data_IF_863124428268
#
_entry.id   IF_863124428268
#
_cell.length_a   1.000
_cell.length_b   1.000
_cell.length_c   1.000
_cell.angle_alpha   90.00
_cell.angle_beta   90.00
_cell.angle_gamma   90.00
#
_symmetry.space_group_name_H-M   'P 1'
#
loop_
_entity.id
_entity.type
_entity.pdbx_description
1 polymer ?
#
# COMPACT_ATOMS: atom_id res chain seq x y z
N UNK A 1 -19.47 -93.06 -64.07
CA UNK A 1 -20.41 -91.82 -64.59
C UNK A 1 -21.26 -90.87 -63.25
N UNK A 2 -21.68 -91.80 -62.34
CA UNK A 2 -22.24 -90.81 -61.16
C UNK A 2 -21.05 -90.72 -60.52
N UNK A 3 -20.76 -91.33 -60.05
CA UNK A 3 -18.83 -90.87 -58.93
C UNK A 3 -18.15 -89.94 -59.58
N UNK A 4 -18.00 -90.02 -60.89
CA UNK A 4 -17.69 -89.10 -61.45
C UNK A 4 -17.63 -87.25 -61.53
N UNK A 5 -19.27 -87.47 -61.92
CA UNK A 5 -20.06 -86.43 -61.84
C UNK A 5 -20.61 -85.79 -60.42
N UNK A 6 -20.77 -86.47 -59.03
CA UNK A 6 -20.34 -86.22 -58.05
C UNK A 6 -18.61 -85.48 -57.19
N UNK A 7 -17.77 -86.34 -57.87
CA UNK A 7 -16.49 -85.70 -57.24
C UNK A 7 -16.38 -83.93 -58.35
N UNK A 8 -17.10 -84.04 -59.52
CA UNK A 8 -17.24 -82.61 -60.61
C UNK A 8 -17.79 -81.63 -59.66
N UNK A 9 -19.02 -82.29 -59.66
CA UNK A 9 -19.32 -80.90 -58.30
C UNK A 9 -19.02 -80.64 -57.25
N UNK A 10 -18.20 -81.34 -56.57
CA UNK A 10 -17.34 -81.65 -55.33
C UNK A 10 -16.21 -80.69 -55.59
N UNK A 11 -15.64 -80.49 -56.37
CA UNK A 11 -14.40 -79.67 -56.68
C UNK A 11 -14.95 -78.26 -57.08
N UNK A 12 -16.28 -78.25 -58.09
CA UNK A 12 -16.49 -77.19 -58.37
C UNK A 12 -16.95 -76.18 -56.85
N UNK A 13 -17.69 -77.38 -55.47
CA UNK A 13 -17.39 -76.56 -54.63
C UNK A 13 -16.35 -75.90 -53.93
N UNK A 14 -15.28 -76.73 -53.97
CA UNK A 14 -14.34 -76.83 -53.26
C UNK A 14 -13.32 -75.19 -54.04
N UNK A 15 -13.55 -75.25 -55.18
CA UNK A 15 -12.93 -73.70 -56.10
C UNK A 15 -13.60 -72.94 -56.10
N UNK A 16 -14.78 -72.66 -55.62
CA UNK A 16 -15.89 -72.09 -55.16
C UNK A 16 -15.16 -71.25 -53.97
N UNK A 17 -15.20 -72.16 -52.73
CA UNK A 17 -14.60 -71.79 -51.46
C UNK A 17 -13.28 -71.23 -51.75
N UNK A 18 -12.70 -72.07 -52.29
CA UNK A 18 -10.91 -71.23 -52.64
C UNK A 18 -10.75 -69.93 -53.55
N UNK A 19 -12.39 -69.91 -54.32
CA UNK A 19 -12.14 -68.20 -54.56
C UNK A 19 -12.21 -66.99 -53.80
N UNK A 20 -13.49 -67.51 -52.91
CA UNK A 20 -14.10 -66.71 -52.02
C UNK A 20 -12.86 -66.52 -50.46
N UNK A 21 -12.19 -67.55 -50.17
CA UNK A 21 -11.30 -66.91 -49.35
C UNK A 21 -9.76 -66.59 -50.08
N UNK A 22 -9.31 -66.47 -51.57
CA UNK A 22 -8.48 -65.79 -51.71
C UNK A 22 -9.11 -64.04 -52.00
N UNK A 23 -10.46 -64.44 -52.25
CA UNK A 23 -10.92 -62.67 -52.53
C UNK A 23 -11.43 -62.21 -51.33
N UNK A 24 -11.31 -62.69 -50.18
CA UNK A 24 -11.36 -62.59 -48.43
C UNK A 24 -10.08 -62.09 -48.03
N UNK A 25 -8.89 -62.85 -48.42
CA UNK A 25 -7.49 -62.42 -47.86
C UNK A 25 -7.28 -61.05 -48.85
N UNK A 26 -7.39 -61.27 -49.86
CA UNK A 26 -6.90 -59.72 -50.87
C UNK A 26 -7.38 -58.52 -50.49
N UNK A 27 -8.94 -58.91 -49.71
CA UNK A 27 -9.48 -57.39 -49.12
C UNK A 27 -9.16 -56.75 -47.75
N UNK A 28 -8.75 -58.44 -47.24
CA UNK A 28 -8.18 -58.29 -45.90
C UNK A 28 -6.72 -57.37 -45.99
N UNK A 29 -5.81 -58.01 -47.31
CA UNK A 29 -4.61 -57.57 -46.88
C UNK A 29 -4.53 -55.53 -47.37
N UNK A 30 -5.37 -55.66 -48.65
CA UNK A 30 -5.69 -54.38 -48.51
C UNK A 30 -6.30 -53.80 -47.61
N UNK A 31 -6.78 -53.84 -46.70
CA UNK A 31 -7.44 -53.11 -45.55
C UNK A 31 -6.34 -52.80 -44.28
N UNK A 32 -5.45 -53.83 -44.31
CA UNK A 32 -4.09 -53.86 -43.11
C UNK A 32 -3.78 -52.79 -44.21
N UNK A 33 -2.92 -52.65 -45.63
CA UNK A 33 -2.18 -51.57 -46.06
C UNK A 33 -2.79 -50.05 -45.94
N UNK A 34 -4.19 -50.21 -45.55
CA UNK A 34 -4.89 -48.73 -45.44
C UNK A 34 -4.64 -48.50 -44.19
N UNK A 35 -5.05 -49.65 -42.95
CA UNK A 35 -4.16 -49.33 -41.63
C UNK A 35 -3.16 -48.92 -40.88
N UNK A 36 -2.57 -49.57 -42.16
CA UNK A 36 -0.68 -49.19 -41.91
C UNK A 36 -0.33 -47.82 -42.68
N UNK A 37 -1.17 -47.13 -43.52
CA UNK A 37 -0.85 -45.79 -44.16
C UNK A 37 -1.29 -44.82 -43.31
N UNK A 38 -2.72 -44.95 -42.23
CA UNK A 38 -3.61 -44.24 -41.51
C UNK A 38 -2.52 -43.73 -40.72
N UNK A 39 -2.10 -45.53 -39.95
CA UNK A 39 -1.75 -45.32 -38.46
C UNK A 39 -0.03 -44.13 -38.84
N UNK A 40 0.67 -44.13 -39.96
CA UNK A 40 2.23 -43.42 -40.26
C UNK A 40 1.67 -42.24 -40.59
N UNK A 41 0.54 -41.88 -41.17
CA UNK A 41 -0.27 -40.51 -41.08
C UNK A 41 -0.37 -39.40 -39.70
N UNK A 42 -1.04 -40.89 -38.63
CA UNK A 42 -1.50 -39.84 -37.75
C UNK A 42 -0.12 -40.05 -36.77
N UNK A 43 1.34 -40.96 -36.86
CA UNK A 43 2.10 -40.86 -35.94
C UNK A 43 2.86 -39.72 -36.30
N UNK A 44 2.61 -39.19 -37.73
CA UNK A 44 4.09 -38.53 -38.34
C UNK A 44 2.95 -37.18 -37.71
N UNK A 45 1.67 -36.84 -37.91
CA UNK A 45 1.05 -35.76 -37.58
C UNK A 45 1.73 -35.24 -36.17
N UNK A 46 1.20 -36.20 -34.91
CA UNK A 46 1.64 -36.52 -33.38
C UNK A 46 2.55 -36.07 -33.35
N UNK A 47 3.95 -36.40 -34.22
CA UNK A 47 5.23 -36.03 -33.37
C UNK A 47 5.61 -34.54 -34.02
N UNK A 48 5.01 -34.18 -35.59
CA UNK A 48 4.71 -32.88 -36.15
C UNK A 48 4.16 -31.67 -34.30
N UNK A 49 3.16 -31.98 -34.24
CA UNK A 49 2.31 -31.54 -32.97
C UNK A 49 3.05 -31.59 -31.37
N UNK A 50 4.14 -32.53 -31.19
CA UNK A 50 4.57 -32.30 -30.05
C UNK A 50 5.93 -31.65 -30.25
N UNK A 51 6.95 -31.30 -31.45
CA UNK A 51 7.85 -30.71 -31.66
C UNK A 51 7.21 -29.16 -31.25
N UNK A 52 6.40 -28.71 -32.11
CA UNK A 52 5.25 -27.81 -31.86
C UNK A 52 5.19 -26.99 -30.76
N UNK A 53 4.96 -28.04 -29.82
CA UNK A 53 4.23 -28.01 -28.39
C UNK A 53 5.34 -27.71 -27.40
N UNK A 54 6.83 -28.11 -27.94
CA UNK A 54 8.02 -28.30 -27.18
C UNK A 54 9.18 -26.77 -27.27
N UNK A 55 8.43 -26.41 -28.55
CA UNK A 55 9.39 -24.77 -29.01
C UNK A 55 8.48 -24.17 -28.68
N UNK A 56 7.12 -23.90 -28.52
CA UNK A 56 6.39 -23.19 -27.78
C UNK A 56 6.58 -22.89 -25.97
N UNK A 57 6.85 -24.25 -25.41
CA UNK A 57 7.37 -24.22 -24.12
C UNK A 57 8.49 -23.44 -24.04
N UNK A 58 9.78 -23.87 -24.47
CA UNK A 58 10.61 -23.28 -24.50
C UNK A 58 10.34 -21.74 -24.79
N UNK A 59 10.15 -21.08 -25.59
CA UNK A 59 9.97 -19.79 -25.87
C UNK A 59 8.98 -19.46 -24.73
N UNK A 60 7.99 -19.46 -24.21
CA UNK A 60 7.45 -19.65 -22.76
C UNK A 60 8.44 -19.26 -21.60
N UNK A 61 9.09 -20.56 -21.49
CA UNK A 61 10.18 -20.36 -20.35
C UNK A 61 11.05 -19.74 -20.42
N UNK A 62 11.42 -19.12 -21.42
CA UNK A 62 13.02 -17.37 -21.89
C UNK A 62 12.18 -16.58 -21.80
N UNK A 63 10.83 -16.37 -22.13
CA UNK A 63 10.25 -15.12 -21.55
C UNK A 63 9.97 -14.70 -20.20
N UNK A 64 9.60 -15.92 -19.59
CA UNK A 64 9.32 -15.59 -18.06
C UNK A 64 10.86 -15.27 -17.39
N UNK A 65 11.83 -16.19 -17.74
CA UNK A 65 13.11 -15.94 -17.37
C UNK A 65 13.81 -14.33 -17.86
N UNK A 66 13.25 -13.79 -19.14
CA UNK A 66 13.39 -12.33 -18.95
C UNK A 66 13.00 -11.65 -18.32
N UNK A 67 11.78 -11.63 -18.01
CA UNK A 67 10.77 -10.75 -17.38
C UNK A 67 11.20 -11.09 -15.71
N UNK A 68 11.86 -11.89 -15.11
CA UNK A 68 12.78 -12.03 -13.95
C UNK A 68 13.48 -11.50 -13.79
N UNK A 69 14.48 -11.48 -14.97
CA UNK A 69 15.78 -10.78 -14.93
C UNK A 69 15.51 -8.99 -14.56
N UNK A 70 14.02 -8.81 -15.40
CA UNK A 70 14.06 -7.25 -15.54
C UNK A 70 13.47 -6.91 -14.44
N UNK A 71 13.05 -7.74 -13.66
CA UNK A 71 11.98 -7.46 -12.03
C UNK A 71 12.91 -7.53 -11.07
N UNK A 72 13.70 -8.52 -10.92
CA UNK A 72 14.80 -8.50 -9.99
C UNK A 72 15.70 -7.22 -10.30
N UNK A 73 16.11 -6.81 -11.44
CA UNK A 73 17.28 -5.73 -12.03
C UNK A 73 16.43 -4.42 -11.15
N UNK A 74 14.94 -4.18 -11.55
CA UNK A 74 14.05 -3.01 -11.30
C UNK A 74 14.13 -2.96 -9.49
N UNK A 75 13.85 -4.10 -9.22
CA UNK A 75 13.70 -4.32 -7.64
C UNK A 75 14.79 -3.83 -6.51
N UNK A 76 16.54 -4.10 -7.78
CA UNK A 76 17.46 -4.04 -6.70
C UNK A 76 17.97 -2.17 -6.97
N UNK A 77 17.30 -1.91 -8.21
CA UNK A 77 17.52 0.03 -8.40
C UNK A 77 16.93 0.67 -7.09
N UNK A 78 15.67 0.07 -7.07
CA UNK A 78 14.80 0.53 -6.00
C UNK A 78 15.36 0.40 -4.57
N UNK A 79 15.47 -0.90 -4.42
CA UNK A 79 16.44 -1.26 -3.05
C UNK A 79 18.02 -0.13 -2.76
N UNK A 80 18.31 0.14 -3.71
CA UNK A 80 19.59 0.93 -4.00
C UNK A 80 19.10 2.52 -3.41
N UNK A 81 18.12 2.84 -4.53
CA UNK A 81 17.80 4.40 -4.20
C UNK A 81 17.00 4.59 -2.37
N UNK A 82 15.93 3.62 -2.04
CA UNK A 82 15.77 3.73 -0.68
C UNK A 82 17.29 4.28 0.11
N UNK A 83 17.57 3.25 -0.23
CA UNK A 83 19.02 3.49 1.16
C UNK A 83 19.54 4.35 0.79
N UNK A 84 19.84 5.35 -0.48
CA UNK A 84 20.71 6.48 -0.30
C UNK A 84 19.22 7.40 0.30
N UNK A 85 17.82 7.30 0.46
CA UNK A 85 16.94 8.58 0.82
C UNK A 85 17.14 8.10 2.08
N UNK A 86 17.13 7.13 2.85
CA UNK A 86 16.49 6.51 3.85
C UNK A 86 18.48 7.23 4.51
N UNK A 87 19.45 7.40 4.06
CA UNK A 87 20.48 8.19 4.38
C UNK A 87 20.34 9.35 4.46
N UNK A 88 19.91 10.38 3.57
CA UNK A 88 19.91 11.35 3.49
C UNK A 88 19.04 12.00 4.15
N UNK A 89 17.72 11.12 3.95
CA UNK A 89 16.68 11.91 5.44
C UNK A 89 17.35 11.78 7.16
N UNK A 90 18.25 11.20 7.10
CA UNK A 90 19.14 10.96 8.79
C UNK A 90 19.94 11.81 8.80
N UNK A 91 20.50 12.05 7.92
CA UNK A 91 21.67 13.39 7.42
C UNK A 91 20.83 14.91 8.11
N UNK A 92 19.86 14.85 7.17
CA UNK A 92 18.89 16.16 7.09
C UNK A 92 18.26 16.71 8.67
N UNK A 93 17.64 15.22 9.49
CA UNK A 93 16.96 15.05 11.01
C UNK A 93 18.15 15.45 12.03
N UNK A 94 19.69 14.90 11.69
CA UNK A 94 20.60 15.64 12.36
C UNK A 94 21.05 17.28 12.04
N UNK A 95 21.05 17.72 11.22
CA UNK A 95 21.15 19.23 10.74
C UNK A 95 20.17 19.84 11.74
N UNK A 96 18.89 19.66 11.47
CA UNK A 96 17.50 19.94 12.03
C UNK A 96 17.93 20.25 13.26
N UNK A 97 18.27 19.17 14.24
CA UNK A 97 18.13 18.95 15.89
C UNK A 97 19.59 20.14 15.84
N UNK A 98 20.74 19.84 14.91
CA UNK A 98 21.70 20.63 15.20
C UNK A 98 20.79 22.51 15.28
N UNK A 99 20.22 22.52 14.38
CA UNK A 99 19.75 23.84 14.60
C UNK A 99 18.75 23.83 15.40
N UNK A 100 17.96 23.31 15.68
CA UNK A 100 17.29 23.52 17.08
C UNK A 100 18.01 23.80 18.60
N UNK A 101 18.93 23.21 18.56
CA UNK A 101 20.26 23.23 19.83
C UNK A 101 20.63 24.68 19.71
N UNK A 102 20.67 25.63 18.57
CA UNK A 102 21.60 26.62 18.47
C UNK A 102 20.28 27.84 18.77
N UNK A 103 18.88 27.40 18.04
CA UNK A 103 18.38 28.25 18.04
C UNK A 103 17.94 28.30 19.95
N UNK A 104 17.85 27.45 20.90
CA UNK A 104 17.48 27.31 21.99
C UNK A 104 18.49 28.19 22.89
N UNK A 105 20.08 27.86 22.10
CA UNK A 105 20.52 28.80 22.91
C UNK A 105 21.17 30.30 22.68
N UNK A 106 20.18 30.62 21.51
CA UNK A 106 20.28 32.05 21.41
C UNK A 106 18.93 32.89 21.93
N UNK A 107 17.94 31.79 21.99
CA UNK A 107 16.60 32.00 22.72
C UNK A 107 17.14 32.53 24.38
N UNK A 108 17.81 31.63 25.20
CA UNK A 108 18.20 31.67 26.36
C UNK A 108 19.41 32.90 26.77
N UNK A 109 20.07 33.31 25.51
CA UNK A 109 20.87 34.43 25.40
C UNK A 109 20.34 36.05 25.32
N UNK A 110 18.96 35.75 24.62
CA UNK A 110 17.83 37.12 24.75
C UNK A 110 16.96 37.01 25.45
N UNK A 111 16.35 36.28 26.53
CA UNK A 111 16.18 36.20 27.89
C UNK A 111 17.00 36.43 28.72
N UNK A 112 17.93 36.44 28.73
CA UNK A 112 19.10 37.43 29.80
C UNK A 112 19.44 38.33 29.24
N UNK A 113 19.50 39.14 28.30
CA UNK A 113 19.65 40.39 28.08
C UNK A 113 18.41 40.69 28.09
N UNK A 114 17.37 40.67 27.82
CA UNK A 114 15.85 40.86 27.92
C UNK A 114 15.87 41.40 29.62
N UNK A 115 15.94 40.46 30.63
CA UNK A 115 15.96 40.76 31.93
C UNK A 115 17.50 41.77 32.88
N UNK A 116 18.22 42.22 32.06
CA UNK A 116 19.08 42.87 31.95
C UNK A 116 18.53 44.10 31.86
N UNK A 117 18.24 44.28 30.81
CA UNK A 117 17.67 45.81 30.33
C UNK A 117 16.33 45.88 30.99
N UNK A 118 15.66 45.08 31.33
CA UNK A 118 14.40 45.41 32.08
C UNK A 118 15.02 45.74 34.00
N UNK A 119 15.89 45.36 34.23
CA UNK A 119 16.47 45.44 35.79
C UNK A 119 17.13 47.35 35.21
N UNK A 120 17.76 47.75 34.47
CA UNK A 120 18.28 48.77 34.19
C UNK A 120 17.13 49.55 33.98
N UNK A 121 16.38 49.63 33.35
CA UNK A 121 15.00 50.24 33.38
C UNK A 121 14.00 50.79 34.82
N UNK A 122 14.30 49.53 34.86
CA UNK A 122 13.66 49.55 36.87
C UNK A 122 14.62 50.65 37.66
N UNK A 123 15.63 50.20 37.60
CA UNK A 123 16.86 51.84 38.00
C UNK A 123 16.66 52.77 37.64
N UNK A 124 16.91 53.04 35.98
CA UNK A 124 16.69 54.20 35.99
C UNK A 124 15.31 54.78 36.30
N UNK A 125 14.33 54.05 36.16
CA UNK A 125 12.91 54.76 36.44
C UNK A 125 12.87 55.03 38.42
N UNK A 126 13.59 54.39 38.93
CA UNK A 126 14.20 54.86 40.59
C UNK A 126 14.99 56.04 40.23
N UNK A 127 16.36 56.34 39.36
CA UNK A 127 16.71 57.62 39.65
C UNK A 127 15.88 58.44 39.37
N UNK A 128 15.69 58.71 37.98
CA UNK A 128 14.69 59.25 37.98
C UNK A 128 12.89 59.75 38.67
N UNK A 129 12.60 58.80 39.87
CA UNK A 129 11.65 59.08 40.85
C UNK A 129 12.07 60.17 41.89
N UNK A 130 13.71 59.94 41.77
CA UNK A 130 14.59 60.36 42.79
C UNK A 130 15.16 62.19 42.60
N UNK A 131 14.87 62.47 40.90
CA UNK A 131 15.16 63.54 40.09
C UNK A 131 14.06 64.54 39.50
N UNK A 132 13.28 64.22 40.03
CA UNK A 132 12.02 65.36 39.93
C UNK A 132 11.40 66.08 41.01
N UNK A 133 10.90 67.51 41.01
CA UNK A 133 12.02 68.41 41.48
C UNK A 133 11.70 69.56 42.44
N UNK A 134 12.78 70.23 43.26
CA UNK A 134 12.49 71.64 44.06
C UNK A 134 12.36 72.23 42.49
N UNK A 135 12.03 72.67 41.59
CA UNK A 135 11.67 73.44 41.20
C UNK A 135 13.30 74.33 40.11
N UNK A 136 13.06 73.53 38.51
CA UNK A 136 13.19 74.61 37.53
C UNK A 136 12.78 74.56 36.24
N UNK A 137 12.12 75.42 35.77
CA UNK A 137 11.20 75.01 34.03
C UNK A 137 12.54 74.91 33.52
N UNK A 138 12.12 74.78 32.07
CA UNK A 138 13.08 73.81 31.05
C UNK A 138 14.21 72.66 30.96
N UNK A 139 13.35 71.75 30.95
CA UNK A 139 14.22 70.43 30.19
C UNK A 139 13.33 70.28 29.00
N UNK A 140 14.08 70.12 27.92
CA UNK A 140 13.82 70.35 26.58
C UNK A 140 13.03 69.44 25.99
N UNK A 141 11.51 70.11 25.87
CA UNK A 141 10.99 68.88 25.03
C UNK A 141 11.45 68.31 23.44
N UNK A 142 12.16 68.59 23.05
CA UNK A 142 12.67 67.67 22.06
C UNK A 142 13.18 66.56 22.50
N UNK A 143 13.57 66.51 23.47
CA UNK A 143 14.39 64.35 23.85
C UNK A 143 13.29 63.97 24.42
N UNK A 144 12.12 63.96 24.88
CA UNK A 144 10.79 63.42 25.17
C UNK A 144 10.19 62.89 23.60
N UNK A 145 10.49 63.80 22.42
CA UNK A 145 9.72 63.99 21.24
C UNK A 145 10.99 62.51 21.10
N UNK A 146 12.28 62.86 20.87
CA UNK A 146 12.52 61.87 20.36
C UNK A 146 12.91 60.27 21.02
N UNK A 147 12.69 60.25 21.95
CA UNK A 147 12.36 58.68 22.68
C UNK A 147 10.73 58.09 22.26
N UNK A 148 10.03 59.00 22.45
CA UNK A 148 8.65 59.23 21.47
C UNK A 148 8.55 58.37 20.26
N UNK A 149 9.43 58.81 19.53
CA UNK A 149 9.63 59.03 17.99
C UNK A 149 10.35 57.14 18.27
N UNK A 150 11.59 57.28 18.64
CA UNK A 150 12.03 55.71 18.69
C UNK A 150 11.13 54.44 19.13
N UNK A 151 10.20 55.12 20.85
CA UNK A 151 9.15 53.54 20.70
C UNK A 151 7.84 53.24 19.80
N UNK A 152 7.54 54.23 18.53
CA UNK A 152 7.21 54.54 17.91
C UNK A 152 7.55 53.68 16.70
N UNK A 153 8.95 53.93 16.34
CA UNK A 153 9.48 53.65 15.34
C UNK A 153 9.39 52.09 15.43
N UNK A 154 9.94 51.30 16.67
CA UNK A 154 9.98 49.87 17.05
C UNK A 154 8.73 48.66 17.52
N UNK A 155 7.56 49.92 17.42
CA UNK A 155 6.31 49.32 17.83
C UNK A 155 5.83 49.13 15.82
N UNK A 156 6.31 50.21 15.44
CA UNK A 156 5.56 49.84 13.87
C UNK A 156 6.60 48.53 12.90
N UNK A 157 7.93 48.59 13.69
CA UNK A 157 8.21 47.44 12.99
C UNK A 157 8.54 45.93 13.64
N UNK A 158 7.96 46.35 14.91
CA UNK A 158 7.84 44.62 15.42
C UNK A 158 6.21 44.47 14.76
N UNK A 159 4.94 45.23 14.38
CA UNK A 159 3.97 44.77 13.35
C UNK A 159 4.35 44.47 11.96
N UNK A 160 5.63 44.78 11.13
CA UNK A 160 6.06 44.47 10.31
C UNK A 160 6.36 42.85 10.22
N UNK A 161 7.50 43.14 11.47
CA UNK A 161 7.77 41.25 11.64
C UNK A 161 7.08 40.22 12.46
N UNK A 162 5.63 40.72 12.75
CA UNK A 162 4.43 39.82 13.08
C UNK A 162 4.25 39.60 11.73
N UNK A 163 3.68 40.56 11.05
CA UNK A 163 3.40 40.38 9.39
C UNK A 163 4.49 39.19 8.86
N UNK A 164 5.31 39.82 8.62
CA UNK A 164 6.13 38.48 8.24
C UNK A 164 6.22 37.38 9.14
N UNK A 165 6.56 36.93 10.03
CA UNK A 165 6.03 35.82 10.89
C UNK A 165 4.65 35.23 10.23
N UNK A 166 3.43 35.78 10.19
CA UNK A 166 2.45 35.20 9.84
C UNK A 166 2.25 34.24 8.12
N UNK A 167 3.07 35.35 7.53
CA UNK A 167 3.01 35.67 6.15
C UNK A 167 4.44 34.30 5.55
N UNK A 168 5.02 33.96 6.60
CA UNK A 168 5.78 32.72 6.48
C UNK A 168 5.22 31.85 7.30
N UNK A 169 4.12 31.40 7.97
CA UNK A 169 3.46 30.53 8.59
C UNK A 169 2.51 29.92 7.31
N UNK A 170 2.17 31.01 6.65
CA UNK A 170 0.86 30.60 5.50
C UNK A 170 1.84 29.61 4.44
N UNK A 171 2.64 30.23 4.11
CA UNK A 171 4.44 29.64 2.75
C UNK A 171 4.30 28.50 3.10
N UNK A 172 4.84 27.93 4.52
CA UNK A 172 4.79 26.59 5.18
C UNK A 172 3.82 25.85 4.89
N UNK A 173 2.49 26.22 5.36
CA UNK A 173 1.60 25.22 4.96
C UNK A 173 0.95 24.78 3.76
N UNK A 174 1.18 26.39 2.97
CA UNK A 174 1.26 25.89 1.49
C UNK A 174 2.45 24.95 0.84
N UNK A 175 3.51 25.71 1.05
CA UNK A 175 4.58 24.43 0.64
C UNK A 175 4.34 23.15 1.10
N UNK A 176 4.06 23.22 2.56
CA UNK A 176 3.85 21.56 3.41
C UNK A 176 2.20 20.69 2.12
N UNK A 177 1.78 21.59 1.96
CA UNK A 177 0.45 20.75 1.35
C UNK A 177 0.83 20.63 0.04
N UNK A 178 1.58 21.54 -1.09
CA UNK A 178 1.93 21.21 -1.92
C UNK A 178 3.47 19.83 -2.16
N UNK A 179 3.99 19.70 -1.07
CA UNK A 179 4.83 18.64 -0.94
C UNK A 179 3.78 17.41 -0.32
N UNK A 180 3.06 17.14 0.36
CA UNK A 180 1.89 16.35 0.37
C UNK A 180 1.08 15.69 -0.52
N UNK A 181 0.63 16.61 -1.56
CA UNK A 181 -0.01 16.35 -2.61
C UNK A 181 1.03 15.23 -3.82
N UNK A 182 2.21 15.95 -4.17
CA UNK A 182 3.52 15.43 -4.49
C UNK A 182 3.71 14.21 -4.64
N UNK A 183 3.79 13.73 -3.30
CA UNK A 183 3.77 12.26 -2.15
C UNK A 183 2.57 11.54 -2.65
N UNK A 184 1.15 12.16 -2.83
CA UNK A 184 0.19 11.30 -3.09
C UNK A 184 0.03 10.94 -4.41
N UNK A 185 0.34 11.82 -4.85
CA UNK A 185 1.12 11.74 -6.76
C UNK A 185 1.97 10.32 -7.49
N UNK A 186 3.07 10.58 -6.34
CA UNK A 186 4.43 9.62 -6.60
C UNK A 186 3.71 8.07 -6.06
N UNK A 187 3.13 8.41 -5.37
CA UNK A 187 2.43 6.85 -4.15
C UNK A 187 1.26 6.24 -5.38
N UNK A 188 0.23 7.03 -6.13
CA UNK A 188 -0.95 6.69 -6.90
C UNK A 188 0.46 5.60 -8.60
N UNK A 189 1.18 6.89 -9.02
CA UNK A 189 2.37 6.62 -10.15
C UNK A 189 3.07 5.21 -9.75
N UNK A 190 3.17 5.08 -8.66
CA UNK A 190 4.27 3.91 -7.81
C UNK A 190 3.02 2.75 -8.39
N UNK A 191 1.57 2.88 -7.36
CA UNK A 191 0.76 1.90 -7.60
C UNK A 191 0.39 1.00 -8.81
N UNK A 192 0.46 2.49 -9.65
CA UNK A 192 0.20 2.04 -11.14
C UNK A 192 1.09 1.68 -11.87
N UNK A 193 2.42 1.90 -12.00
CA UNK A 193 3.48 1.37 -12.79
C UNK A 193 4.02 -0.36 -11.93
N UNK A 194 3.27 -0.24 -10.68
CA UNK A 194 3.43 -1.79 -10.12
C UNK A 194 2.10 -2.61 -10.85
N UNK A 195 0.92 -1.83 -10.91
CA UNK A 195 0.09 -2.66 -11.60
C UNK A 195 0.22 -3.02 -13.07
N UNK A 196 0.53 -2.08 -13.91
CA UNK A 196 1.15 -2.13 -15.17
C UNK A 196 1.98 -3.39 -15.75
N UNK A 197 3.12 -3.46 -14.52
CA UNK A 197 4.30 -4.68 -14.13
C UNK A 197 3.49 -6.09 -13.84
N UNK A 198 2.22 -5.94 -13.21
CA UNK A 198 1.74 -7.12 -13.10
C UNK A 198 0.09 -7.88 -14.39
N UNK A 199 -0.17 -6.73 -14.97
CA UNK A 199 -0.67 -6.97 -15.93
C UNK A 199 -0.35 -7.63 -16.97
N UNK A 200 0.98 -8.30 -17.22
CA UNK A 200 1.51 -8.82 -18.29
C UNK A 200 1.45 -10.58 -17.15
N UNK A 201 0.24 -10.76 -16.29
CA UNK A 201 0.38 -12.24 -15.58
C UNK A 201 -0.60 -12.08 -15.04
N UNK A 202 -2.31 -12.51 -15.95
CA UNK A 202 -3.32 -12.84 -15.94
C UNK A 202 -3.38 -14.58 -16.14
N UNK A 203 -4.00 -14.89 -15.11
CA UNK A 203 -3.86 -15.77 -15.15
C UNK A 203 -3.44 -17.75 -14.05
N UNK A 204 -2.33 -16.88 -12.92
CA UNK A 204 -2.19 -17.86 -12.26
C UNK A 204 -2.25 -17.22 -10.64
N UNK A 205 -3.10 -18.22 -9.96
CA UNK A 205 -2.97 -17.66 -8.26
C UNK A 205 -1.90 -17.71 -7.93
N UNK A 206 -1.08 -16.84 -7.28
CA UNK A 206 -0.25 -16.51 -6.65
C UNK A 206 -0.57 -16.92 -4.86
N UNK A 207 -0.15 -18.00 -4.74
CA UNK A 207 -0.64 -18.53 -2.80
C UNK A 207 0.44 -17.48 -2.27
N UNK A 208 -0.11 -17.04 -1.69
CA UNK A 208 0.54 -16.46 0.15
C UNK A 208 -0.28 -17.45 0.88
N UNK A 209 0.47 -17.68 1.73
CA UNK A 209 0.59 -18.71 2.99
C UNK A 209 -0.12 -17.62 4.23
N UNK A 210 -0.88 -17.26 4.06
CA UNK A 210 -2.43 -17.22 5.10
C UNK A 210 -3.30 -17.69 4.66
N UNK A 211 -3.51 -19.12 5.49
CA UNK A 211 -5.01 -19.90 5.18
C UNK A 211 -6.07 -19.37 5.78
N UNK A 212 -6.43 -18.87 5.07
CA UNK A 212 -7.68 -18.86 5.15
C UNK A 212 -8.70 -17.63 3.69
N UNK A 213 -7.72 -17.26 3.04
CA UNK A 213 -8.39 -16.20 1.87
C UNK A 213 -7.39 -16.77 0.59
N UNK A 214 -8.26 -16.68 -0.76
CA UNK A 214 -8.20 -16.69 -1.65
C UNK A 214 -8.00 -14.81 -1.89
N UNK A 215 -7.27 -14.39 -3.04
CA UNK A 215 -7.04 -12.84 -3.75
C UNK A 215 -7.20 -12.98 -5.23
N UNK A 216 -8.69 -12.57 -5.66
CA UNK A 216 -8.63 -12.38 -7.18
C UNK A 216 -8.26 -11.11 -6.95
N UNK A 217 -7.18 -10.59 -8.28
CA UNK A 217 -7.19 -9.46 -9.21
C UNK A 217 -7.90 -9.57 -10.03
N UNK A 218 -9.09 -8.52 -9.83
CA UNK A 218 -9.40 -7.88 -10.87
C UNK A 218 -8.58 -6.91 -11.81
N UNK A 219 -8.83 -6.26 -12.86
CA UNK A 219 -8.39 -5.15 -13.39
C UNK A 219 -7.72 -3.46 -12.76
N UNK A 220 -8.78 -3.30 -11.56
CA UNK A 220 -9.02 -2.19 -10.90
C UNK A 220 -9.36 -2.39 -9.64
N UNK A 221 -9.21 -3.70 -8.83
CA UNK A 221 -8.95 -4.01 -7.36
C UNK A 221 -8.88 -5.72 -6.73
N UNK A 222 -8.59 -5.24 -6.11
CA UNK A 222 -8.45 -6.57 -4.89
C UNK A 222 -9.14 -7.21 -4.56
N UNK A 223 -9.73 -8.03 -4.79
CA UNK A 223 -11.29 -8.62 -3.38
C UNK A 223 -10.61 -10.01 -3.12
N UNK A 224 -10.31 -9.71 -1.38
CA UNK A 224 -10.17 -11.11 -0.73
C UNK A 224 -11.09 -11.90 -0.66
N UNK A 225 -11.69 -13.22 -1.26
CA UNK A 225 -12.67 -13.95 -0.75
C UNK A 225 -12.05 -15.06 -0.37
N UNK A 226 -13.17 -15.69 0.82
CA UNK A 226 -12.88 -16.78 1.43
C UNK A 226 -12.29 -17.51 0.78
N UNK A 227 -10.67 -18.43 1.09
CA UNK A 227 -11.24 -19.86 0.80
C UNK A 227 -12.00 -20.92 1.18
N UNK A 228 -13.00 -21.17 -0.12
CA UNK A 228 -13.86 -22.41 0.70
C UNK A 228 -12.68 -23.72 0.90
N UNK A 229 -11.37 -23.60 0.43
CA UNK A 229 -10.55 -25.31 0.22
C UNK A 229 -9.98 -24.90 1.72
N UNK A 230 -10.02 -23.84 2.05
CA UNK A 230 -9.17 -24.14 3.75
C UNK A 230 -10.15 -25.32 4.61
N UNK A 231 -8.78 -25.75 5.46
CA UNK A 231 -8.94 -27.00 6.28
C UNK A 231 -10.06 -26.54 7.38
N UNK A 232 -9.89 -25.42 7.72
CA UNK A 232 -10.51 -24.65 9.27
C UNK A 232 -11.86 -24.35 8.56
N UNK A 233 -12.18 -23.72 7.63
CA UNK A 233 -13.43 -23.26 6.97
C UNK A 233 -14.10 -24.53 6.72
N UNK A 234 -13.68 -25.60 6.06
CA UNK A 234 -14.53 -26.59 6.41
C UNK A 234 -14.61 -27.09 7.28
N UNK A 235 -13.82 -27.52 8.44
CA UNK A 235 -14.22 -28.02 9.63
C UNK A 235 -15.35 -26.90 9.86
N UNK A 236 -15.03 -25.87 10.16
CA UNK A 236 -16.39 -24.47 10.98
C UNK A 236 -17.77 -25.15 10.36
N UNK A 237 -17.86 -25.31 9.11
CA UNK A 237 -19.07 -25.75 8.11
C UNK A 237 -19.66 -27.50 8.47
N UNK A 238 -18.58 -28.17 9.01
CA UNK A 238 -18.75 -29.45 8.93
C UNK A 238 -19.56 -29.73 10.47
N UNK A 239 -18.77 -28.76 11.36
CA UNK A 239 -18.98 -29.58 13.05
C UNK A 239 -20.10 -28.32 12.94
N UNK A 240 -19.86 -26.93 12.87
CA UNK A 240 -21.10 -25.78 13.58
C UNK A 240 -22.36 -25.48 12.70
N UNK A 241 -22.05 -26.07 11.66
CA UNK A 241 -22.84 -25.01 10.63
C UNK A 241 -23.04 -24.16 10.13
N UNK A 242 -24.23 -23.41 9.03
CA UNK A 242 -24.18 -22.91 7.72
C UNK A 242 -24.48 -21.53 8.99
N UNK A 243 -24.45 -21.57 9.87
CA UNK A 243 -25.33 -20.36 10.55
C UNK A 243 -23.87 -19.80 11.31
N UNK A 244 -23.07 -20.76 12.10
CA UNK A 244 -21.98 -19.94 12.63
C UNK A 244 -20.77 -19.66 11.46
N UNK A 245 -20.61 -20.36 10.13
CA UNK A 245 -19.97 -20.25 9.28
C UNK A 245 -20.20 -18.95 8.77
N UNK A 246 -21.42 -18.42 8.59
CA UNK A 246 -21.78 -16.68 7.84
C UNK A 246 -21.49 -15.83 8.64
N UNK A 247 -21.59 -16.25 10.25
CA UNK A 247 -21.45 -15.11 10.81
C UNK A 247 -19.52 -15.07 11.01
N UNK A 248 -19.11 -16.46 11.32
CA UNK A 248 -17.33 -16.21 11.16
C UNK A 248 -17.15 -15.69 10.12
N UNK A 249 -17.54 -15.92 9.05
CA UNK A 249 -16.62 -15.26 7.28
C UNK A 249 -17.05 -13.98 7.22
N UNK A 250 -18.67 -13.75 8.08
CA UNK A 250 -18.79 -12.46 7.86
C UNK A 250 -17.72 -11.17 8.16
N UNK A 251 -17.84 -11.44 10.34
CA UNK A 251 -16.86 -10.99 10.72
C UNK A 251 -14.93 -10.91 10.12
N UNK A 252 -14.76 -12.12 9.44
CA UNK A 252 -13.52 -11.93 9.10
C UNK A 252 -13.27 -11.05 7.78
N UNK A 253 -14.26 -10.69 7.03
CA UNK A 253 -14.49 -9.68 6.17
C UNK A 253 -14.58 -8.29 6.59
N UNK A 254 -15.29 -8.21 7.86
CA UNK A 254 -15.54 -6.76 8.27
C UNK A 254 -14.33 -6.36 8.49
N UNK A 255 -13.50 -7.49 9.18
CA UNK A 255 -11.51 -7.10 9.99
C UNK A 255 -11.00 -6.44 8.81
N UNK A 256 -11.14 -7.12 7.73
CA UNK A 256 -10.09 -6.58 6.50
C UNK A 256 -10.75 -5.85 5.77
N UNK A 257 -12.01 -5.09 5.63
CA UNK A 257 -12.17 -3.76 5.14
C UNK A 257 -11.92 -2.87 5.81
N UNK A 258 -12.21 -3.17 7.43
CA UNK A 258 -12.14 -2.14 8.30
C UNK A 258 -10.49 -2.03 8.65
N UNK A 259 -9.62 -3.25 8.80
CA UNK A 259 -7.80 -2.75 9.21
C UNK A 259 -7.03 -4.19 8.41
N UNK A 260 -7.08 -3.85 6.80
CA UNK A 260 -6.90 -4.52 6.24
C UNK A 260 -5.17 -5.36 6.12
N UNK A 261 -4.28 -3.85 7.10
CA UNK A 261 -2.95 -4.13 7.14
C UNK A 261 -2.97 -4.84 8.29
N UNK A 262 -3.79 -4.65 9.48
CA UNK A 262 -3.83 -5.78 10.98
C UNK A 262 -4.16 -6.64 11.13
N UNK A 263 -5.33 -6.81 10.34
CA UNK A 263 -6.45 -7.87 11.15
C UNK A 263 -6.53 -8.17 12.40
N UNK A 264 -6.75 -7.31 13.26
CA UNK A 264 -6.53 -6.99 14.73
C UNK A 264 -7.76 -6.04 14.81
N UNK A 265 -8.58 -6.89 16.00
CA UNK A 265 -10.03 -5.86 17.09
C UNK A 265 -9.07 -4.28 16.96
N UNK A 266 -9.53 -3.43 16.51
CA UNK A 266 -8.92 -1.65 16.69
C UNK A 266 -10.17 -1.36 17.92
N UNK A 267 -9.87 -0.99 18.99
CA UNK A 267 -10.81 -0.48 20.20
C UNK A 267 -11.05 0.82 19.85
N UNK A 268 -12.55 1.40 19.72
CA UNK A 268 -12.88 2.26 19.48
C UNK A 268 -13.64 3.03 20.52
N UNK A 269 -13.34 4.48 20.64
CA UNK A 269 -14.11 4.99 21.42
C UNK A 269 -15.69 5.40 20.60
N UNK A 270 -16.56 5.46 21.17
CA UNK A 270 -18.02 4.97 20.65
C UNK A 270 -19.28 6.45 21.33
N UNK A 271 -19.90 6.64 20.74
CA UNK A 271 -20.85 7.62 21.59
C UNK A 271 -21.98 6.61 21.30
N UNK A 272 -22.47 6.96 22.87
CA UNK A 272 -23.89 5.78 22.58
C UNK A 272 -25.12 6.37 22.56
N UNK A 273 -24.95 7.55 22.30
CA UNK A 273 -25.89 8.84 22.48
C UNK A 273 -26.56 8.79 21.10
N UNK A 274 -25.46 8.87 20.00
CA UNK A 274 -25.85 9.69 18.85
C UNK A 274 -25.37 8.05 17.90
N UNK A 275 -25.09 6.87 18.37
CA UNK A 275 -25.31 5.79 18.09
C UNK A 275 -23.72 5.52 16.95
N UNK A 276 -23.22 6.24 16.56
CA UNK A 276 -22.04 6.02 16.19
C UNK A 276 -20.60 6.22 17.09
N UNK A 277 -18.92 6.31 16.06
CA UNK A 277 -17.95 6.41 16.41
C UNK A 277 -17.97 7.82 17.05
N UNK A 278 -17.02 7.93 17.78
CA UNK A 278 -17.21 9.07 18.65
C UNK A 278 -15.83 10.06 18.70
N UNK A 279 -16.38 11.38 18.19
CA UNK A 279 -15.17 12.58 17.52
C UNK A 279 -14.19 12.55 18.79
N UNK A 280 -13.16 13.28 18.19
CA UNK A 280 -12.02 13.83 18.78
C UNK A 280 -12.20 15.00 19.41
N UNK A 281 -12.98 15.81 19.28
CA UNK A 281 -13.92 16.46 20.19
C UNK A 281 -14.91 16.18 21.31
N UNK A 282 -15.64 15.11 21.20
CA UNK A 282 -16.53 14.81 22.29
C UNK A 282 -15.55 14.00 23.28
N UNK A 283 -14.14 13.29 22.64
CA UNK A 283 -13.32 12.34 23.34
C UNK A 283 -12.71 13.34 24.56
N UNK A 284 -12.19 14.91 24.05
CA UNK A 284 -11.38 15.67 24.71
C UNK A 284 -12.21 16.28 25.44
N UNK A 285 -13.94 16.75 25.40
CA UNK A 285 -14.24 17.05 26.50
C UNK A 285 -14.97 16.15 27.22
N UNK A 286 -14.88 14.85 27.15
CA UNK A 286 -15.69 13.66 28.44
C UNK A 286 -13.92 13.78 29.08
N UNK A 287 -12.76 14.22 28.57
CA UNK A 287 -11.63 13.88 28.77
C UNK A 287 -11.55 14.81 30.18
N UNK A 288 -11.49 15.93 29.90
CA UNK A 288 -11.56 17.44 30.53
C UNK A 288 -12.22 17.03 31.47
N UNK A 289 -14.02 16.72 31.57
CA UNK A 289 -14.63 16.97 32.53
C UNK A 289 -14.36 15.77 33.70
N UNK A 290 -13.60 15.02 32.83
CA UNK A 290 -13.22 13.93 34.08
C UNK A 290 -11.90 14.20 35.11
N UNK A 291 -11.73 15.29 34.04
CA UNK A 291 -10.20 15.65 35.36
C UNK A 291 -10.44 16.90 35.86
N UNK A 292 -11.71 17.48 35.35
CA UNK A 292 -12.15 18.55 36.29
C UNK A 292 -13.00 18.00 37.72
N UNK A 293 -13.62 17.51 37.39
CA UNK A 293 -14.12 16.37 38.64
C UNK A 293 -12.96 15.91 39.80
N UNK A 294 -11.86 15.20 39.24
CA UNK A 294 -10.73 14.64 40.17
C UNK A 294 -10.35 15.72 40.85
N UNK A 295 -9.93 16.77 40.17
CA UNK A 295 -9.50 18.02 40.55
C UNK A 295 -10.15 19.04 41.84
N UNK A 296 -11.76 18.41 41.58
CA UNK A 296 -12.70 18.92 42.27
C UNK A 296 -12.57 18.21 43.91
N UNK A 297 -12.76 16.91 43.52
CA UNK A 297 -12.80 16.00 44.58
C UNK A 297 -11.16 15.79 45.48
N UNK A 298 -10.13 15.77 44.69
CA UNK A 298 -8.54 16.40 45.68
C UNK A 298 -8.96 17.84 46.32
N UNK A 299 -9.65 18.59 46.15
CA UNK A 299 -9.72 19.97 46.75
C UNK A 299 -10.33 20.06 48.13
N UNK A 300 -11.36 18.66 47.90
CA UNK A 300 -12.26 18.38 49.42
C UNK A 300 -11.90 17.71 50.52
N UNK A 301 -10.90 16.56 50.21
CA UNK A 301 -10.13 15.87 50.92
C UNK A 301 -8.89 16.76 51.75
#
# INVERSE_FOLDING_TARGET
MQMENLRREELRKVGKLVANLANAIDVNNQRMEEMEYKYREICASLTRSMEEREKLRQACIEEVRKMQCIAHDRHLRFQQKNKKLKYDLECQKKEFEQRVKELEKRVHQNDLERKELIAENENLKGTLRVQNPIGSDNISNVDILSLRNELQEKADEMKDMESLNLTLIVKERLSNHELQDARKELINIHISSSVNELNMLEGLPVFFPAGFAKFYYNSWEVQEIIDDEDEKIKELMDQWGEEVYKAVTKALLEINEYNPSGRYAVPELWNFKEGRKASLKEVMQYVLKQLKTLKSLKRRR
#
